data_IF_516820005817
#
_entry.id   IF_516820005817
#
_cell.length_a   1.000
_cell.length_b   1.000
_cell.length_c   1.000
_cell.angle_alpha   90.00
_cell.angle_beta   90.00
_cell.angle_gamma   90.00
#
_symmetry.space_group_name_H-M   'P 1'
#
loop_
_entity.id
_entity.type
_entity.pdbx_description
1 polymer ?
#
# COMPACT_ATOMS: atom_id res chain seq x y z
N UNK A 1 15.79 0.51 15.80
CA UNK A 1 16.61 1.31 14.88
C UNK A 1 16.05 2.76 14.98
N UNK A 2 16.96 3.40 16.20
CA UNK A 2 16.82 4.97 16.45
C UNK A 2 16.04 5.26 15.63
N UNK A 3 16.36 5.63 14.45
CA UNK A 3 15.64 6.31 12.94
C UNK A 3 14.28 5.86 12.88
N UNK A 4 13.91 4.71 12.79
CA UNK A 4 12.29 4.24 13.11
C UNK A 4 11.47 4.42 13.59
N UNK A 5 12.10 4.64 15.16
CA UNK A 5 11.12 5.15 16.27
C UNK A 5 11.06 6.45 16.09
N UNK A 6 12.15 7.25 15.65
CA UNK A 6 11.76 8.66 15.99
C UNK A 6 10.41 8.81 14.78
N UNK A 7 10.90 8.07 13.48
CA UNK A 7 10.04 8.74 12.29
C UNK A 7 8.45 7.97 12.66
N UNK A 8 8.65 7.18 13.34
CA UNK A 8 6.78 6.66 13.92
C UNK A 8 6.52 8.17 14.86
N UNK A 9 7.11 8.61 15.39
CA UNK A 9 6.58 9.90 16.32
C UNK A 9 5.84 10.49 15.75
N UNK A 10 6.68 10.33 14.35
CA UNK A 10 5.89 12.02 13.63
C UNK A 10 4.20 11.49 13.26
N UNK A 11 3.27 12.53 13.31
CA UNK A 11 2.16 12.19 13.09
C UNK A 11 1.42 12.34 11.93
N UNK A 12 2.26 12.76 11.16
CA UNK A 12 1.80 12.86 9.54
C UNK A 12 2.46 11.73 8.82
N UNK A 13 2.60 10.29 9.69
CA UNK A 13 3.11 9.34 8.86
C UNK A 13 2.44 7.95 9.20
N UNK A 14 1.57 7.34 8.12
CA UNK A 14 0.82 6.49 8.40
C UNK A 14 1.05 4.85 8.26
N UNK A 15 2.03 4.64 7.62
CA UNK A 15 2.74 3.50 7.24
C UNK A 15 4.91 3.49 7.30
N UNK A 16 5.37 2.71 7.43
CA UNK A 16 6.74 2.93 7.51
C UNK A 16 7.17 0.81 7.52
N UNK A 17 7.85 0.89 5.79
CA UNK A 17 8.18 -0.63 5.76
C UNK A 17 9.54 -0.17 5.38
N UNK A 18 10.10 -1.50 6.26
CA UNK A 18 11.46 -1.51 5.89
C UNK A 18 12.05 -2.70 5.21
N UNK A 19 12.75 -2.29 3.84
CA UNK A 19 12.95 -3.53 3.03
C UNK A 19 14.23 -3.71 3.26
N UNK A 20 14.98 -4.12 3.56
CA UNK A 20 17.32 -3.79 3.83
C UNK A 20 17.41 -3.24 4.00
N UNK A 21 17.83 -2.21 2.52
CA UNK A 21 18.64 -0.97 3.07
C UNK A 21 17.59 0.27 2.37
N UNK A 22 16.38 -0.15 2.12
CA UNK A 22 15.24 0.62 1.56
C UNK A 22 14.04 0.96 3.02
N UNK A 23 13.49 2.68 3.20
CA UNK A 23 12.75 2.72 3.59
C UNK A 23 11.85 3.09 2.58
N UNK A 24 10.87 2.62 3.09
CA UNK A 24 9.29 2.86 2.20
C UNK A 24 8.28 3.53 3.51
N UNK A 25 7.94 4.88 3.09
CA UNK A 25 7.24 5.51 3.95
C UNK A 25 5.87 5.64 3.23
N UNK A 26 4.67 5.48 4.16
CA UNK A 26 3.34 6.47 3.44
C UNK A 26 2.60 7.83 4.58
N UNK A 27 3.12 8.68 3.91
CA UNK A 27 2.78 9.68 4.95
C UNK A 27 1.92 10.94 3.61
N UNK A 28 1.15 11.89 4.21
CA UNK A 28 0.45 13.17 3.87
C UNK A 28 1.48 13.76 3.69
N UNK A 29 1.26 14.72 2.14
CA UNK A 29 2.02 15.99 2.08
C UNK A 29 3.03 15.48 1.65
N UNK A 30 3.98 14.31 0.65
CA UNK A 30 5.51 13.85 1.26
C UNK A 30 5.90 15.24 0.75
N UNK A 31 6.06 15.39 -0.43
CA UNK A 31 6.68 16.48 -1.38
C UNK A 31 7.26 17.75 -0.03
N UNK A 32 6.18 17.72 0.99
CA UNK A 32 6.84 19.08 2.08
C UNK A 32 7.29 18.43 3.00
N UNK A 33 7.20 17.14 3.49
CA UNK A 33 7.84 16.67 4.37
C UNK A 33 9.51 16.11 4.52
N UNK A 34 9.52 15.50 3.27
CA UNK A 34 11.38 15.07 2.60
C UNK A 34 12.43 15.94 3.40
N UNK A 35 12.35 17.18 3.62
CA UNK A 35 13.22 18.12 3.81
C UNK A 35 13.25 17.73 5.46
N UNK A 36 12.20 17.55 6.18
CA UNK A 36 12.35 17.27 7.68
C UNK A 36 12.95 15.66 7.62
N UNK A 37 12.54 14.78 6.75
CA UNK A 37 12.81 13.77 6.98
C UNK A 37 14.90 13.36 6.93
N UNK A 38 15.20 14.13 5.58
CA UNK A 38 16.66 14.30 5.31
C UNK A 38 17.29 14.58 7.04
N UNK A 39 16.82 15.79 7.77
CA UNK A 39 17.35 16.44 8.91
C UNK A 39 17.40 15.37 9.52
N UNK A 40 15.94 14.26 10.39
CA UNK A 40 16.31 13.12 11.05
C UNK A 40 17.14 12.31 10.82
N UNK A 41 17.05 11.81 9.74
CA UNK A 41 17.93 10.94 9.37
C UNK A 41 20.30 11.34 9.42
N UNK A 42 19.91 12.79 8.80
CA UNK A 42 21.18 13.12 9.16
C UNK A 42 21.65 13.27 10.91
N UNK A 43 20.37 13.33 11.43
CA UNK A 43 20.93 13.45 13.06
C UNK A 43 21.02 11.79 13.65
N UNK A 44 20.80 11.16 13.14
CA UNK A 44 20.93 9.74 13.74
C UNK A 44 22.12 9.13 12.54
N UNK A 45 23.12 10.19 11.79
CA UNK A 45 24.16 9.80 11.27
C UNK A 45 23.54 8.87 9.86
N UNK A 46 22.83 8.83 9.16
CA UNK A 46 22.03 8.10 8.42
C UNK A 46 22.32 9.05 6.85
N UNK A 47 23.12 8.32 6.32
CA UNK A 47 23.24 9.42 5.00
C UNK A 47 21.92 8.45 3.75
N UNK A 48 21.54 9.72 3.29
CA UNK A 48 20.52 9.70 2.35
C UNK A 48 20.78 10.09 1.02
N UNK A 49 21.07 8.92 0.38
CA UNK A 49 21.86 9.09 -1.11
C UNK A 49 20.73 8.96 -2.22
N UNK A 50 19.56 8.64 -2.23
CA UNK A 50 18.00 8.82 -2.90
C UNK A 50 16.77 8.71 -2.13
N UNK A 51 16.03 9.76 -2.65
CA UNK A 51 14.63 9.59 -2.35
C UNK A 51 13.81 9.37 -3.53
N UNK A 52 12.82 8.30 -3.24
CA UNK A 52 11.66 8.27 -4.46
C UNK A 52 10.39 8.68 -3.96
N UNK A 53 9.71 10.03 -4.11
CA UNK A 53 8.55 9.91 -4.15
C UNK A 53 7.24 9.71 -5.45
N UNK A 54 6.86 8.96 -4.65
CA UNK A 54 5.62 8.37 -5.40
C UNK A 54 4.28 8.73 -5.10
N UNK A 55 3.81 9.51 -6.16
CA UNK A 55 2.35 10.15 -5.66
C UNK A 55 1.63 9.14 -5.99
N UNK A 56 0.36 8.53 -5.59
CA UNK A 56 -0.40 7.40 -6.53
C UNK A 56 -1.54 8.72 -7.38
N UNK A 57 -1.29 7.98 -8.17
CA UNK A 57 -2.23 8.54 -10.15
C UNK A 57 -3.66 8.34 -9.37
N UNK A 58 -4.77 9.21 -9.77
CA UNK A 58 -6.22 9.06 -9.97
C UNK A 58 -6.42 7.36 -10.46
N UNK A 59 -5.66 6.66 -11.83
CA UNK A 59 -5.28 5.49 -11.77
C UNK A 59 -5.53 4.21 -10.34
N UNK A 60 -4.45 4.68 -10.03
CA UNK A 60 -3.64 3.95 -9.16
C UNK A 60 -5.03 4.16 -7.85
N UNK A 61 -5.73 5.05 -7.33
CA UNK A 61 -6.83 5.39 -6.65
C UNK A 61 -8.21 4.52 -6.88
N UNK A 62 -8.47 5.04 -8.42
CA UNK A 62 -9.50 3.90 -9.17
C UNK A 62 -9.60 2.39 -8.96
N UNK A 63 -8.06 1.90 -9.31
CA UNK A 63 -7.98 0.70 -9.03
C UNK A 63 -8.11 0.10 -7.45
N UNK A 64 -7.84 0.71 -7.10
CA UNK A 64 -7.92 0.26 -5.42
C UNK A 64 -9.01 0.41 -4.64
N UNK A 65 -9.80 1.40 -5.04
CA UNK A 65 -11.09 1.41 -4.75
C UNK A 65 -12.71 1.09 -5.73
N UNK A 66 -12.90 1.45 -6.51
CA UNK A 66 -13.97 0.35 -8.09
C UNK A 66 -13.03 -0.57 -8.47
N UNK A 67 -11.68 -0.61 -8.43
CA UNK A 67 -11.23 -2.30 -8.97
C UNK A 67 -11.47 -3.42 -7.92
N UNK A 68 -11.31 -2.71 -6.90
CA UNK A 68 -11.83 -3.98 -5.76
C UNK A 68 -13.39 -4.09 -5.98
N UNK A 69 -14.59 -3.48 -6.19
CA UNK A 69 -15.56 -3.85 -6.42
C UNK A 69 -15.84 -4.95 -7.51
N UNK A 70 -15.11 -4.50 -9.11
CA UNK A 70 -15.50 -5.23 -9.79
C UNK A 70 -14.80 -7.13 -10.29
N UNK A 71 -14.08 -6.75 -8.98
CA UNK A 71 -13.25 -8.25 -8.62
C UNK A 71 -14.13 -8.69 -7.96
N UNK A 72 -14.24 -8.33 -6.72
CA UNK A 72 -15.64 -9.26 -6.01
C UNK A 72 -16.66 -9.33 -6.23
N UNK A 73 -17.35 -8.69 -7.48
CA UNK A 73 -18.36 -8.88 -8.19
C UNK A 73 -17.91 -9.65 -9.37
N UNK A 74 -17.08 -9.87 -9.77
CA UNK A 74 -16.65 -11.17 -10.72
C UNK A 74 -16.81 -12.71 -10.14
N UNK A 75 -16.11 -12.31 -8.64
CA UNK A 75 -15.56 -13.62 -8.11
C UNK A 75 -17.26 -13.64 -7.64
N UNK A 76 -18.11 -13.25 -7.29
CA UNK A 76 -19.29 -13.49 -6.79
C UNK A 76 -20.14 -13.95 -8.05
N UNK A 77 -19.93 -14.11 -8.72
CA UNK A 77 -20.60 -14.30 -10.39
C UNK A 77 -20.54 -15.12 -10.93
N UNK A 78 -18.95 -15.54 -10.84
CA UNK A 78 -18.51 -16.74 -11.22
C UNK A 78 -18.61 -17.88 -10.04
N UNK A 79 -18.74 -17.77 -8.70
CA UNK A 79 -19.12 -18.82 -7.75
C UNK A 79 -20.42 -18.76 -8.15
N UNK A 80 -21.76 -18.09 -8.53
CA UNK A 80 -22.59 -18.27 -8.68
C UNK A 80 -23.28 -19.23 -9.95
N UNK A 81 -22.53 -18.81 -11.17
CA UNK A 81 -22.30 -19.84 -12.40
C UNK A 81 -21.94 -21.39 -11.54
N UNK A 82 -20.90 -21.26 -11.44
CA UNK A 82 -20.24 -22.81 -10.56
C UNK A 82 -21.10 -23.40 -9.60
N UNK A 83 -22.45 -22.78 -9.15
CA UNK A 83 -22.95 -23.25 -8.37
C UNK A 83 -24.44 -23.91 -9.04
N UNK A 84 -24.59 -22.94 -10.18
CA UNK A 84 -25.59 -23.26 -10.79
C UNK A 84 -25.46 -24.61 -12.01
N UNK A 85 -24.37 -24.85 -12.25
CA UNK A 85 -23.29 -25.91 -13.22
C UNK A 85 -23.17 -27.09 -12.13
N UNK A 86 -23.06 -27.29 -10.91
CA UNK A 86 -22.92 -28.03 -9.65
C UNK A 86 -24.00 -28.72 -9.75
N UNK A 87 -25.45 -27.84 -9.62
CA UNK A 87 -26.73 -28.32 -9.41
C UNK A 87 -27.47 -28.70 -10.46
N UNK A 88 -27.18 -28.50 -11.68
CA UNK A 88 -27.32 -29.27 -13.46
C UNK A 88 -26.73 -30.70 -13.36
N UNK A 89 -25.47 -30.90 -12.76
CA UNK A 89 -24.51 -31.99 -12.88
C UNK A 89 -24.61 -32.84 -11.71
N UNK A 90 -25.13 -32.21 -10.51
CA UNK A 90 -24.88 -32.75 -9.38
C UNK A 90 -26.06 -33.74 -8.81
N UNK A 91 -26.93 -34.31 -9.60
CA UNK A 91 -28.03 -35.76 -9.35
C UNK A 91 -27.62 -37.07 -10.25
N UNK A 92 -26.59 -37.43 -10.40
CA UNK A 92 -26.71 -39.13 -10.71
C UNK A 92 -25.65 -39.88 -9.86
N UNK A 93 -26.27 -40.47 -8.75
CA UNK A 93 -26.08 -41.39 -7.77
C UNK A 93 -27.06 -42.45 -8.52
#
# INVERSE_FOLDING_TARGET
DALIEQISSLDWIKNITRHDKNLSLTMDRGERRIPELIHVAQENEVEVTCVHLRKPSLEDVFLHFTGRTIREEEASQAERNKEILRRRFGTRR
#
